data_IF_872164505268
#
_entry.id   IF_872164505268
#
_cell.length_a   1.000
_cell.length_b   1.000
_cell.length_c   1.000
_cell.angle_alpha   90.00
_cell.angle_beta   90.00
_cell.angle_gamma   90.00
#
_symmetry.space_group_name_H-M   'P 1'
#
loop_
_entity.id
_entity.type
_entity.pdbx_description
1 polymer ?
#
# COMPACT_ATOMS: atom_id res chain seq x y z
N UNK A 1 16.39 -4.53 24.03
CA UNK A 1 16.86 -4.89 22.74
C UNK A 1 15.68 -3.14 21.59
N UNK A 2 16.14 -2.26 21.29
CA UNK A 2 16.14 -1.19 20.91
C UNK A 2 15.08 -1.29 19.47
N UNK A 3 14.17 -1.98 18.70
CA UNK A 3 14.06 -1.90 17.39
C UNK A 3 14.21 -0.38 16.83
N UNK A 4 14.73 0.04 16.04
CA UNK A 4 14.72 1.05 14.98
C UNK A 4 13.71 0.84 14.05
N UNK A 5 12.69 1.66 14.23
CA UNK A 5 11.71 2.20 13.57
C UNK A 5 11.96 3.37 12.70
N UNK A 6 12.36 3.16 11.32
CA UNK A 6 12.45 4.39 10.34
C UNK A 6 10.80 4.33 10.14
N UNK A 7 10.66 6.01 10.06
CA UNK A 7 9.50 6.60 9.34
C UNK A 7 9.88 8.01 8.46
N UNK A 8 8.96 7.94 7.01
CA UNK A 8 9.28 8.76 6.70
C UNK A 8 7.77 10.30 6.76
N UNK A 9 7.92 11.12 6.98
CA UNK A 9 7.07 12.20 6.84
C UNK A 9 6.96 13.07 5.91
N UNK A 10 6.08 13.50 5.28
CA UNK A 10 5.56 14.61 4.41
C UNK A 10 5.75 15.68 4.54
N UNK A 11 6.39 17.01 4.49
CA UNK A 11 5.91 18.43 5.37
C UNK A 11 4.94 18.59 4.04
N UNK A 12 3.79 19.25 5.05
CA UNK A 12 2.62 19.40 4.62
C UNK A 12 2.51 20.90 3.30
N UNK A 13 3.92 21.54 2.98
CA UNK A 13 4.24 22.44 1.97
C UNK A 13 2.88 22.12 0.66
N UNK A 14 2.32 22.26 -0.14
CA UNK A 14 1.72 22.30 -1.30
C UNK A 14 1.56 23.52 -1.63
N UNK A 15 0.93 23.65 -3.33
CA UNK A 15 0.42 24.91 -3.84
C UNK A 15 -0.52 25.95 -3.31
N UNK A 16 -0.89 25.13 -2.29
CA UNK A 16 -1.78 26.11 -1.38
C UNK A 16 -1.96 26.56 0.15
N UNK A 17 -0.64 25.56 0.20
CA UNK A 17 -0.11 25.72 1.85
C UNK A 17 1.07 26.56 1.80
N UNK A 18 1.52 28.13 1.66
CA UNK A 18 2.00 28.78 1.52
C UNK A 18 3.04 29.66 2.86
N UNK A 19 3.72 29.96 3.08
CA UNK A 19 4.47 30.40 4.68
C UNK A 19 4.90 29.41 5.53
N UNK A 20 4.69 30.03 6.76
CA UNK A 20 5.20 29.46 7.70
C UNK A 20 4.79 27.81 7.85
N UNK A 21 5.27 26.38 7.72
CA UNK A 21 4.53 25.36 8.30
C UNK A 21 5.26 24.51 9.64
N UNK A 22 4.70 24.24 10.33
CA UNK A 22 5.47 23.31 11.76
C UNK A 22 4.58 22.08 11.50
N UNK A 23 5.17 21.19 11.58
CA UNK A 23 5.23 19.79 12.22
C UNK A 23 5.83 18.92 13.22
N UNK A 24 4.43 19.01 14.15
CA UNK A 24 5.12 18.14 15.33
C UNK A 24 4.56 16.73 15.37
N UNK A 25 5.48 15.72 15.87
CA UNK A 25 6.18 14.72 15.85
C UNK A 25 5.21 14.06 17.34
N UNK A 26 4.66 13.53 17.91
CA UNK A 26 4.55 13.02 19.33
C UNK A 26 5.27 11.81 19.53
N UNK A 27 5.94 11.35 20.12
CA UNK A 27 6.51 10.01 19.79
C UNK A 27 6.44 9.31 21.41
N UNK A 28 5.25 8.88 21.78
CA UNK A 28 5.45 8.08 23.06
C UNK A 28 5.67 6.43 23.18
N UNK A 29 6.52 6.12 24.13
CA UNK A 29 7.20 4.51 24.05
C UNK A 29 6.44 3.92 25.17
N UNK A 30 5.45 2.89 24.85
CA UNK A 30 5.28 2.06 26.13
C UNK A 30 6.32 0.16 25.65
N UNK A 31 6.37 0.33 27.12
CA UNK A 31 6.79 -1.36 27.52
C UNK A 31 6.19 -2.60 26.92
N UNK A 32 6.85 -3.40 26.64
CA UNK A 32 6.43 -4.78 26.09
C UNK A 32 5.50 -5.08 26.87
N UNK A 33 5.11 -5.25 28.32
CA UNK A 33 4.49 -5.68 29.17
C UNK A 33 3.54 -5.01 29.43
N UNK A 34 3.22 -3.34 29.28
CA UNK A 34 1.89 -2.88 28.81
C UNK A 34 1.77 -1.82 30.39
N UNK A 35 2.60 -2.22 31.17
CA UNK A 35 2.28 -1.14 32.37
C UNK A 35 2.60 0.28 32.59
N UNK A 36 4.15 0.67 31.83
CA UNK A 36 4.54 2.03 32.00
C UNK A 36 4.51 2.92 30.72
N UNK A 37 3.92 3.82 30.13
CA UNK A 37 4.38 4.79 29.32
C UNK A 37 5.45 6.10 29.53
N UNK A 38 6.53 5.98 28.71
CA UNK A 38 7.08 6.97 28.71
C UNK A 38 6.84 8.02 27.78
N UNK A 39 7.00 9.43 28.06
CA UNK A 39 6.71 10.58 27.32
C UNK A 39 5.38 10.46 26.36
N UNK A 40 5.46 11.74 25.65
CA UNK A 40 5.69 11.72 24.82
C UNK A 40 7.22 12.60 24.67
N UNK A 41 8.14 11.86 23.60
CA UNK A 41 9.13 12.81 23.00
C UNK A 41 8.36 13.76 21.31
N UNK A 42 8.30 15.17 21.84
CA UNK A 42 8.03 15.69 21.08
C UNK A 42 9.17 16.37 20.14
N UNK A 43 8.62 16.40 18.97
CA UNK A 43 9.90 17.08 17.95
C UNK A 43 8.86 17.67 16.68
N UNK A 44 9.41 18.73 17.19
CA UNK A 44 8.84 20.01 15.82
C UNK A 44 9.66 20.65 14.89
N UNK A 45 9.17 20.19 13.78
CA UNK A 45 10.19 20.43 12.47
C UNK A 45 9.51 21.96 11.63
N UNK A 46 10.11 22.95 11.43
CA UNK A 46 9.62 24.08 11.00
C UNK A 46 9.98 24.35 9.24
N UNK A 47 9.30 24.80 8.88
CA UNK A 47 9.61 24.96 7.00
C UNK A 47 8.85 26.30 6.75
N UNK A 48 9.32 26.70 5.55
CA UNK A 48 8.66 27.90 4.84
C UNK A 48 8.20 27.30 3.77
N UNK A 49 7.10 27.38 2.84
CA UNK A 49 7.24 26.70 2.20
C UNK A 49 6.50 27.70 0.44
N UNK A 50 6.82 27.96 -0.42
CA UNK A 50 6.82 28.91 -1.70
C UNK A 50 5.84 28.28 -2.31
N UNK A 51 4.75 28.80 -2.81
CA UNK A 51 4.09 28.88 -4.07
C UNK A 51 4.46 28.76 -5.17
N UNK A 52 3.67 27.22 -6.07
CA UNK A 52 4.59 27.07 -7.14
C UNK A 52 3.77 27.55 -8.58
N UNK A 53 4.12 28.75 -9.10
CA UNK A 53 3.79 29.78 -10.32
C UNK A 53 3.51 29.42 -11.89
N UNK A 54 3.79 28.20 -11.61
CA UNK A 54 3.59 27.49 -13.11
C UNK A 54 2.14 26.39 -13.12
N UNK A 55 1.01 27.10 -13.50
CA UNK A 55 0.12 26.44 -14.80
C UNK A 55 -1.31 27.38 -14.35
N UNK A 56 -1.14 28.62 -15.32
CA UNK A 56 -2.19 29.16 -16.00
C UNK A 56 -3.03 28.00 -17.04
N UNK A 57 -4.68 28.19 -16.83
CA UNK A 57 -5.43 28.58 -17.72
C UNK A 57 -6.99 27.28 -17.92
N UNK A 58 -7.72 28.80 -17.64
CA UNK A 58 -9.49 28.19 -17.62
C UNK A 58 -10.15 27.50 -18.17
N UNK A 59 -11.04 27.29 -17.41
CA UNK A 59 -12.52 27.61 -17.98
C UNK A 59 -13.51 27.53 -16.66
N UNK A 60 -14.43 28.54 -16.53
CA UNK A 60 -15.32 29.52 -15.68
C UNK A 60 -16.34 28.80 -15.13
N UNK A 61 -17.13 29.60 -14.47
CA UNK A 61 -18.60 29.54 -14.49
C UNK A 61 -19.04 28.69 -13.12
N UNK A 62 -19.74 30.13 -12.34
CA UNK A 62 -20.87 30.00 -11.25
C UNK A 62 -20.90 28.88 -10.20
N UNK A 63 -20.87 29.91 -8.83
CA UNK A 63 -21.46 29.68 -7.62
C UNK A 63 -23.06 29.51 -7.57
N UNK A 64 -23.71 28.80 -7.04
CA UNK A 64 -24.94 28.21 -6.27
C UNK A 64 -25.09 27.28 -5.28
N UNK A 65 -25.48 27.94 -4.58
CA UNK A 65 -25.49 27.65 -2.80
C UNK A 65 -25.63 26.04 -2.39
N UNK A 66 -25.49 26.00 -1.62
CA UNK A 66 -26.49 25.11 -0.42
C UNK A 66 -26.10 23.12 -0.24
N UNK A 67 -25.82 23.15 1.14
CA UNK A 67 -26.55 21.99 1.95
C UNK A 67 -25.52 20.75 1.01
N UNK A 68 -23.90 20.63 1.62
CA UNK A 68 -23.52 19.49 1.71
C UNK A 68 -23.08 18.61 2.89
N UNK A 69 -23.40 17.72 3.53
CA UNK A 69 -22.84 17.06 4.80
C UNK A 69 -21.07 16.81 4.05
N UNK A 70 -20.33 16.28 5.61
CA UNK A 70 -18.83 16.54 5.54
C UNK A 70 -18.60 15.14 4.22
N UNK A 71 -18.04 15.90 3.18
CA UNK A 71 -17.31 15.07 2.24
C UNK A 71 -15.91 14.09 3.28
N UNK A 72 -16.14 13.23 2.65
CA UNK A 72 -14.98 12.23 3.13
C UNK A 72 -13.66 12.94 2.78
N UNK A 73 -13.00 13.33 3.88
CA UNK A 73 -11.75 13.66 3.23
C UNK A 73 -10.88 12.88 1.92
N UNK A 74 -10.45 13.51 1.03
CA UNK A 74 -9.80 12.83 -0.46
C UNK A 74 -8.92 11.92 -0.08
N UNK A 75 -9.15 10.56 -0.33
CA UNK A 75 -8.92 9.22 -0.41
C UNK A 75 -7.16 9.42 -1.17
N UNK A 76 -6.08 10.31 -0.80
CA UNK A 76 -4.83 10.21 -1.23
C UNK A 76 -4.21 8.96 -1.30
N UNK A 77 -4.27 8.31 -2.80
CA UNK A 77 -3.36 7.04 -2.78
C UNK A 77 -1.86 7.69 -3.33
N UNK A 78 -1.37 6.17 -1.63
CA UNK A 78 0.06 6.59 -1.99
C UNK A 78 0.83 5.91 -2.63
N UNK A 79 -0.02 4.69 -3.33
CA UNK A 79 0.39 3.54 -4.41
C UNK A 79 1.14 3.83 -5.34
N UNK A 80 2.21 3.45 -5.69
CA UNK A 80 3.05 3.58 -6.90
C UNK A 80 2.75 2.56 -7.41
N UNK A 81 2.54 2.07 -9.13
CA UNK A 81 1.94 1.20 -9.80
C UNK A 81 2.60 1.36 -11.07
N UNK A 82 3.97 1.96 -11.35
CA UNK A 82 4.84 1.98 -12.60
C UNK A 82 5.65 0.71 -12.48
N UNK A 83 5.86 0.15 -13.76
CA UNK A 83 6.75 -1.30 -14.20
C UNK A 83 7.78 -1.33 -13.25
N UNK A 84 8.65 -0.03 -13.12
CA UNK A 84 9.74 -0.36 -11.99
C UNK A 84 9.28 -0.27 -10.70
N UNK A 85 8.70 0.15 -9.95
CA UNK A 85 8.02 -0.60 -8.85
C UNK A 85 7.57 -1.45 -8.90
N UNK A 86 6.88 -2.28 -9.33
CA UNK A 86 6.07 -3.48 -9.84
C UNK A 86 7.24 -4.50 -9.59
N UNK A 87 7.82 -4.46 -10.64
CA UNK A 87 9.22 -5.41 -10.81
C UNK A 87 9.97 -5.67 -9.44
N UNK A 88 10.84 -4.06 -8.68
CA UNK A 88 10.97 -4.33 -7.55
C UNK A 88 10.22 -4.78 -6.47
N UNK A 89 8.80 -4.99 -6.10
CA UNK A 89 8.18 -5.46 -5.14
C UNK A 89 7.94 -7.19 -5.82
N UNK A 90 7.76 -7.19 -7.13
CA UNK A 90 7.98 -8.94 -7.26
C UNK A 90 9.41 -9.77 -6.17
N UNK A 91 10.56 -9.20 -6.86
CA UNK A 91 11.32 -9.80 -5.71
C UNK A 91 11.09 -9.94 -4.47
N UNK A 92 10.99 -8.45 -3.88
CA UNK A 92 10.83 -8.71 -2.31
C UNK A 92 9.52 -9.29 -1.76
N UNK A 93 8.02 -9.50 -2.95
CA UNK A 93 7.45 -10.27 -2.15
C UNK A 93 7.69 -11.82 -1.70
N UNK A 94 7.03 -12.03 -0.80
CA UNK A 94 7.03 -13.77 -0.72
C UNK A 94 6.35 -14.90 -1.72
N UNK A 95 4.82 -14.17 -1.85
CA UNK A 95 4.86 -14.97 -3.41
C UNK A 95 4.42 -13.70 -4.48
N UNK A 96 4.19 -14.76 -5.42
CA UNK A 96 3.47 -13.92 -6.65
C UNK A 96 2.26 -14.64 -7.43
N UNK A 97 1.01 -14.18 -7.53
CA UNK A 97 -0.17 -15.17 -8.09
C UNK A 97 -0.23 -14.68 -8.98
N UNK A 98 -1.03 -15.38 -10.09
CA UNK A 98 -2.07 -14.41 -11.24
C UNK A 98 -3.69 -14.87 -10.18
N UNK A 99 -4.25 -14.70 -9.75
CA UNK A 99 -5.61 -14.87 -9.19
C UNK A 99 -6.75 -14.44 -9.29
N UNK A 100 -7.75 -14.81 -9.39
CA UNK A 100 -9.40 -14.21 -9.66
C UNK A 100 -10.40 -14.18 -7.96
N UNK A 101 -10.43 -13.17 -7.79
CA UNK A 101 -10.92 -12.72 -6.45
C UNK A 101 -12.52 -13.38 -6.86
N UNK A 102 -12.65 -13.92 -5.84
CA UNK A 102 -13.96 -14.65 -5.52
C UNK A 102 -15.09 -13.62 -4.45
N UNK A 103 -14.32 -13.67 -3.35
CA UNK A 103 -14.94 -12.78 -2.15
C UNK A 103 -14.94 -12.12 -1.22
N UNK A 104 -15.06 -11.14 -0.40
CA UNK A 104 -14.41 -10.73 0.51
C UNK A 104 -15.27 -11.39 2.06
N UNK A 105 -14.43 -11.99 3.19
CA UNK A 105 -14.93 -12.55 3.91
C UNK A 105 -14.85 -12.43 5.34
N UNK A 106 -15.21 -12.11 6.28
CA UNK A 106 -15.17 -11.28 7.28
C UNK A 106 -15.07 -12.50 8.32
N UNK A 107 -13.64 -12.82 9.02
CA UNK A 107 -13.55 -14.01 9.99
C UNK A 107 -13.00 -13.43 11.54
N UNK A 108 -13.53 -13.24 12.50
CA UNK A 108 -12.84 -13.08 13.56
C UNK A 108 -12.61 -11.23 13.74
N UNK A 109 -13.64 -10.47 13.07
CA UNK A 109 -13.36 -9.15 12.33
C UNK A 109 -12.24 -9.03 12.11
N UNK A 110 -11.57 -9.92 10.78
CA UNK A 110 -10.66 -9.11 10.38
C UNK A 110 -10.80 -9.91 8.86
N UNK A 111 -10.65 -9.07 8.01
CA UNK A 111 -11.14 -9.37 6.68
C UNK A 111 -10.15 -10.04 6.19
N UNK A 112 -10.68 -11.34 5.46
CA UNK A 112 -9.93 -12.09 4.17
C UNK A 112 -10.88 -12.06 3.09
N UNK A 113 -9.71 -12.25 1.81
CA UNK A 113 -9.95 -12.13 0.72
C UNK A 113 -9.93 -14.11 0.39
N UNK A 114 -11.19 -14.43 -0.56
CA UNK A 114 -10.99 -15.96 -1.19
C UNK A 114 -10.94 -15.24 -2.22
N UNK A 115 -9.79 -16.16 -3.21
CA UNK A 115 -8.97 -16.17 -4.54
C UNK A 115 -8.92 -17.39 -5.31
N UNK A 116 -9.32 -17.67 -6.65
CA UNK A 116 -8.83 -18.69 -7.02
C UNK A 116 -7.22 -18.56 -7.84
N UNK A 117 -6.58 -19.26 -7.69
CA UNK A 117 -5.38 -19.60 -8.21
C UNK A 117 -4.93 -19.85 -9.54
N UNK A 118 -5.04 -18.68 -10.79
CA UNK A 118 -4.83 -19.28 -12.08
C UNK A 118 -3.81 -19.68 -12.63
N UNK A 119 -2.60 -18.82 -11.77
CA UNK A 119 -1.15 -19.27 -12.12
C UNK A 119 -0.31 -18.87 -11.32
N UNK A 120 1.04 -19.79 -10.46
CA UNK A 120 1.74 -19.02 -9.59
C UNK A 120 3.34 -18.50 -10.48
N UNK A 121 4.02 -17.39 -10.07
CA UNK A 121 5.40 -17.16 -10.54
C UNK A 121 5.82 -17.50 -9.55
N UNK A 122 6.00 -16.52 -8.12
CA UNK A 122 7.11 -17.48 -7.30
C UNK A 122 6.46 -17.82 -6.29
N UNK A 123 6.56 -19.17 -5.28
CA UNK A 123 5.98 -19.78 -4.54
C UNK A 123 7.01 -19.44 -3.54
N UNK A 124 6.12 -18.95 -2.09
CA UNK A 124 6.45 -18.99 -1.20
C UNK A 124 6.87 -20.10 -0.02
N UNK A 125 7.28 -20.16 1.33
CA UNK A 125 7.35 -21.00 2.03
C UNK A 125 5.88 -22.62 2.66
N UNK A 126 4.99 -21.22 2.57
CA UNK A 126 3.19 -21.23 3.08
C UNK A 126 2.90 -21.79 1.66
N UNK A 127 2.16 -22.88 2.15
CA UNK A 127 1.81 -24.13 0.83
C UNK A 127 0.28 -23.54 0.42
N UNK A 128 0.10 -22.87 -1.23
CA UNK A 128 -1.17 -22.23 -1.90
C UNK A 128 -2.20 -23.50 -1.86
N UNK A 129 -3.04 -23.17 -2.27
CA UNK A 129 -4.00 -24.08 -2.21
C UNK A 129 -4.53 -23.10 -3.92
N UNK A 130 -4.79 -24.04 -5.10
CA UNK A 130 -5.28 -23.25 -6.16
C UNK A 130 -6.91 -23.17 -6.40
N UNK A 131 -7.75 -23.90 -5.71
CA UNK A 131 -9.32 -23.85 -5.79
C UNK A 131 -9.46 -22.22 -4.55
N UNK A 132 -9.73 -22.15 -3.63
CA UNK A 132 -10.14 -21.37 -2.51
C UNK A 132 -9.02 -21.03 -1.52
N UNK A 133 -7.65 -20.13 -2.54
CA UNK A 133 -6.92 -19.95 -1.35
C UNK A 133 -7.56 -18.37 -0.50
N UNK A 134 -6.96 -18.48 0.72
CA UNK A 134 -7.46 -17.27 1.65
C UNK A 134 -6.36 -16.39 1.69
N UNK A 135 -6.72 -15.27 1.35
CA UNK A 135 -5.51 -13.97 1.94
C UNK A 135 -6.09 -12.96 3.03
N UNK A 136 -5.20 -13.26 4.18
CA UNK A 136 -5.57 -11.86 5.26
C UNK A 136 -5.49 -10.04 4.51
N UNK A 137 -6.58 -9.30 4.98
CA UNK A 137 -6.65 -8.42 4.39
C UNK A 137 -6.08 -7.48 5.21
N UNK A 138 -4.59 -7.10 5.31
CA UNK A 138 -3.88 -6.37 6.80
C UNK A 138 -4.19 -4.51 6.08
N UNK A 139 -4.28 -4.74 4.83
CA UNK A 139 -3.81 -3.45 4.05
C UNK A 139 -5.18 -2.46 3.36
N UNK A 140 -5.26 -1.58 3.88
CA UNK A 140 -5.86 -0.59 2.96
C UNK A 140 -6.25 -0.28 1.34
N UNK A 141 -4.79 0.39 1.28
CA UNK A 141 -3.92 0.51 0.05
C UNK A 141 -3.24 -0.96 -1.10
N UNK A 142 -4.55 -2.03 -1.25
CA UNK A 142 -3.36 -3.17 -1.51
C UNK A 142 -3.47 -2.60 -3.59
N UNK A 143 -4.41 -2.02 -4.05
CA UNK A 143 -4.73 -2.07 -5.30
C UNK A 143 -3.86 -0.56 -5.99
N UNK A 144 -3.47 -0.61 -7.01
CA UNK A 144 -2.68 0.87 -7.33
C UNK A 144 -3.68 2.01 -7.70
N UNK A 145 -4.90 1.45 -7.64
CA UNK A 145 -6.06 2.60 -7.07
C UNK A 145 -6.49 3.28 -5.89
N UNK A 146 -5.60 2.18 -4.94
CA UNK A 146 -6.29 2.46 -4.02
C UNK A 146 -8.02 2.18 -3.56
N UNK A 147 -8.40 1.41 -4.75
CA UNK A 147 -9.73 1.25 -4.57
C UNK A 147 -9.50 -0.68 -3.81
N UNK A 148 -10.67 -0.96 -3.35
CA UNK A 148 -10.98 -2.70 -3.03
C UNK A 148 -10.76 -3.57 -4.16
N UNK A 149 -10.31 -4.65 -4.13
CA UNK A 149 -10.07 -5.86 -4.98
C UNK A 149 -11.76 -5.98 -5.45
N UNK A 150 -12.20 -5.87 -6.70
CA UNK A 150 -13.31 -6.05 -7.57
C UNK A 150 -13.36 -7.59 -7.60
N UNK A 151 -14.32 -8.28 -6.87
CA UNK A 151 -15.00 -9.49 -7.56
C UNK A 151 -15.16 -9.88 -8.96
N UNK A 152 -14.75 -11.04 -9.37
CA UNK A 152 -14.47 -11.75 -10.58
C UNK A 152 -13.47 -11.22 -11.42
N UNK A 153 -12.70 -10.04 -10.93
CA UNK A 153 -11.60 -9.70 -11.34
C UNK A 153 -10.37 -10.71 -11.29
N UNK A 154 -9.49 -10.07 -12.25
CA UNK A 154 -8.01 -11.20 -12.25
C UNK A 154 -7.13 -9.97 -12.00
N UNK A 155 -6.29 -10.63 -11.14
CA UNK A 155 -5.05 -9.69 -10.49
C UNK A 155 -3.61 -10.61 -10.52
N UNK A 156 -2.68 -9.71 -10.96
CA UNK A 156 -1.04 -9.94 -10.22
C UNK A 156 -1.29 -9.86 -9.22
N UNK A 157 -0.82 -10.55 -7.83
CA UNK A 157 -1.06 -10.52 -6.69
C UNK A 157 0.19 -10.40 -5.91
N UNK A 158 0.98 -9.49 -5.57
CA UNK A 158 2.78 -9.82 -5.03
C UNK A 158 2.25 -9.56 -3.28
N UNK A 159 2.51 -10.75 -2.90
CA UNK A 159 2.10 -10.77 -1.19
C UNK A 159 3.09 -10.81 -0.43
N UNK A 160 2.56 -11.65 0.96
CA UNK A 160 3.86 -12.01 1.88
C UNK A 160 2.79 -13.33 3.00
N UNK A 161 3.75 -13.63 3.74
CA UNK A 161 3.70 -14.40 4.06
C UNK A 161 4.00 -14.76 5.58
N UNK A 162 3.06 -15.35 6.15
CA UNK A 162 3.30 -15.60 8.04
C UNK A 162 3.77 -17.23 7.88
N UNK A 163 5.20 -17.09 7.96
CA UNK A 163 5.65 -18.24 8.42
C UNK A 163 4.98 -19.24 9.67
N UNK A 164 5.19 -18.71 10.55
CA UNK A 164 5.12 -19.31 11.86
C UNK A 164 3.47 -19.09 12.02
N UNK A 165 2.59 -18.59 11.34
CA UNK A 165 1.32 -18.82 11.24
C UNK A 165 0.66 -19.52 10.38
N UNK A 166 1.39 -20.08 9.39
CA UNK A 166 1.20 -20.88 7.74
C UNK A 166 0.08 -19.82 7.20
N UNK A 167 0.07 -18.11 7.29
CA UNK A 167 -1.24 -17.69 6.80
C UNK A 167 -0.42 -16.74 5.45
N UNK A 168 -1.15 -16.80 4.59
CA UNK A 168 -0.48 -15.59 3.06
C UNK A 168 -1.64 -13.95 3.85
N UNK A 169 -0.82 -13.20 3.27
CA UNK A 169 -1.74 -11.83 3.63
C UNK A 169 -1.27 -11.04 2.96
N UNK A 170 -2.03 -9.77 2.66
CA UNK A 170 -1.99 -8.16 1.86
C UNK A 170 -1.78 -6.95 2.76
N UNK A 171 -1.09 -6.50 2.85
CA UNK A 171 -0.75 -5.68 3.81
C UNK A 171 -0.51 -3.93 2.68
N UNK A 172 0.06 -2.94 3.52
CA UNK A 172 -0.23 -1.91 2.49
C UNK A 172 1.08 -2.03 1.45
N UNK A 173 2.29 -2.54 1.71
CA UNK A 173 3.47 -2.64 0.81
C UNK A 173 2.89 -3.91 0.01
N UNK A 174 1.80 -4.63 0.11
CA UNK A 174 1.67 -6.01 -1.21
C UNK A 174 1.09 -5.31 -1.92
N UNK A 175 1.00 -5.41 -3.32
CA UNK A 175 0.56 -4.85 -4.14
C UNK A 175 -0.49 -5.81 -5.40
N UNK A 176 -1.24 -5.44 -5.85
CA UNK A 176 -3.03 -6.11 -6.91
C UNK A 176 -2.39 -5.24 -7.93
N UNK A 177 -1.99 -5.55 -9.14
CA UNK A 177 -2.41 -5.15 -10.62
C UNK A 177 -3.27 -5.93 -10.72
N UNK A 178 -4.03 -4.85 -11.58
CA UNK A 178 -5.38 -5.69 -12.64
C UNK A 178 -4.42 -6.35 -14.33
N UNK A 179 -4.84 -7.52 -14.21
CA UNK A 179 -4.84 -8.16 -15.31
C UNK A 179 -4.44 -7.89 -16.52
N UNK A 180 -5.96 -7.42 -16.36
CA UNK A 180 -6.33 -6.47 -18.14
C UNK A 180 -5.67 -5.24 -18.61
N UNK A 181 -5.30 -4.77 -17.33
CA UNK A 181 -4.61 -3.00 -17.36
C UNK A 181 -2.75 -3.35 -17.81
N UNK A 182 -2.31 -3.57 -16.47
CA UNK A 182 -0.66 -3.76 -17.03
C UNK A 182 0.08 -5.16 -16.19
N UNK A 183 -1.03 -6.23 -15.62
CA UNK A 183 -0.30 -7.19 -15.12
C UNK A 183 0.40 -8.14 -16.49
N UNK A 184 -0.28 -8.35 -17.50
CA UNK A 184 0.34 -9.02 -18.76
C UNK A 184 1.88 -8.10 -19.07
N UNK A 185 1.92 -7.36 -19.39
CA UNK A 185 2.94 -6.95 -19.45
C UNK A 185 4.49 -6.58 -18.72
N UNK A 186 4.04 -6.49 -17.15
CA UNK A 186 4.72 -6.66 -15.74
C UNK A 186 5.32 -8.09 -16.07
N UNK A 187 4.68 -8.94 -16.60
CA UNK A 187 5.10 -10.28 -16.10
C UNK A 187 6.31 -10.57 -17.43
N UNK A 188 5.63 -9.96 -18.75
CA UNK A 188 6.44 -10.32 -19.45
C UNK A 188 7.77 -9.84 -19.48
N UNK A 189 7.81 -8.66 -18.92
CA UNK A 189 9.35 -8.20 -19.07
C UNK A 189 9.88 -8.92 -17.68
N UNK A 190 9.15 -9.37 -16.47
CA UNK A 190 9.97 -10.01 -15.48
C UNK A 190 10.32 -11.07 -15.90
N UNK A 191 10.29 -12.01 -16.76
CA UNK A 191 10.60 -13.32 -17.87
C UNK A 191 12.54 -12.72 -18.41
N UNK A 192 11.68 -11.53 -18.91
CA UNK A 192 13.35 -10.78 -20.11
C UNK A 192 14.46 -10.63 -18.97
N UNK A 193 14.58 -10.32 -17.99
CA UNK A 193 15.19 -9.83 -16.59
C UNK A 193 15.21 -10.17 -15.82
N UNK A 194 15.83 -11.73 -15.76
CA UNK A 194 15.89 -13.31 -15.01
C UNK A 194 16.40 -12.92 -13.35
N UNK A 195 16.97 -11.82 -13.42
CA UNK A 195 17.78 -11.35 -11.73
C UNK A 195 16.92 -10.76 -11.15
N UNK A 196 16.35 -10.99 -9.89
CA UNK A 196 16.44 -9.71 -9.23
C UNK A 196 16.79 -9.45 -8.30
N UNK A 197 17.86 -8.07 -8.23
CA UNK A 197 18.93 -7.76 -7.95
C UNK A 197 19.25 -8.42 -6.32
N UNK A 198 20.12 -8.94 -6.34
CA UNK A 198 20.78 -9.54 -5.13
C UNK A 198 20.85 -8.45 -4.05
N UNK A 199 20.56 -9.50 -3.30
CA UNK A 199 20.76 -8.35 -1.53
C UNK A 199 22.52 -8.36 -1.78
N UNK A 200 23.06 -7.22 -1.66
CA UNK A 200 24.06 -6.89 -0.85
C UNK A 200 24.01 -7.16 0.39
N UNK A 201 24.62 -8.05 1.11
CA UNK A 201 24.67 -7.93 2.78
C UNK A 201 25.14 -7.17 3.11
N UNK A 202 25.57 -6.52 4.17
CA UNK A 202 26.50 -5.74 4.39
C UNK A 202 27.51 -6.63 5.22
#
# INVERSE_FOLDING_TARGET
MIRLLIFRVKFPCTGKVTGEALLTINISFAEVAGSQIWGPLSLTLRRNCVADKHKRTNTGRNSSEQGGSPLPPPKICNKRCNRRHVMRRFCLSDFVIKARMESEIMKNGLPRLRVRILRMYKQGRVKINNRHQLLDKRGLEITCSCSNLKVNKVYLILGKEDKRRRLLYLDNFSTAVDWSKNGKQYIRANRKNNSCPQRRTP
#
